data_IF_887161507193
#
_entry.id   IF_887161507193
#
_cell.length_a   1.000
_cell.length_b   1.000
_cell.length_c   1.000
_cell.angle_alpha   90.00
_cell.angle_beta   90.00
_cell.angle_gamma   90.00
#
_symmetry.space_group_name_H-M   'P 1'
#
loop_
_entity.id
_entity.type
_entity.pdbx_description
1 polymer ?
#
# COMPACT_ATOMS: atom_id res chain seq x y z
N UNK A 1 13.68 25.30 -25.26
CA UNK A 1 13.99 23.93 -24.79
C UNK A 1 13.37 23.54 -23.37
N UNK A 2 12.55 22.74 -23.12
CA UNK A 2 12.84 22.87 -21.53
C UNK A 2 13.81 21.82 -21.42
N UNK A 3 14.09 22.03 -19.62
CA UNK A 3 15.05 21.60 -19.07
C UNK A 3 15.30 19.90 -19.04
N UNK A 4 15.78 18.91 -19.36
CA UNK A 4 16.39 18.01 -19.74
C UNK A 4 15.94 17.04 -18.48
N UNK A 5 15.42 16.62 -18.34
CA UNK A 5 14.47 15.72 -17.13
C UNK A 5 15.40 15.50 -16.17
N UNK A 6 15.58 15.75 -14.95
CA UNK A 6 16.73 15.09 -13.83
C UNK A 6 16.34 14.23 -13.74
N UNK A 7 16.96 12.76 -13.71
CA UNK A 7 17.13 11.49 -13.45
C UNK A 7 17.10 11.33 -12.02
N UNK A 8 16.45 11.80 -11.45
CA UNK A 8 16.21 11.29 -10.18
C UNK A 8 17.23 9.99 -9.45
N UNK A 9 18.59 10.10 -9.60
CA UNK A 9 19.41 8.88 -8.95
C UNK A 9 18.59 8.24 -7.23
N UNK A 10 17.85 7.41 -7.40
CA UNK A 10 17.15 7.14 -6.57
C UNK A 10 18.35 5.66 -6.03
N UNK A 11 18.93 6.01 -4.94
CA UNK A 11 20.14 5.10 -4.37
C UNK A 11 18.88 4.44 -3.50
N UNK A 12 19.06 3.29 -3.54
CA UNK A 12 18.17 2.49 -2.43
C UNK A 12 19.35 1.31 -1.70
N UNK A 13 19.02 2.05 0.20
CA UNK A 13 20.12 1.68 1.13
C UNK A 13 20.02 0.06 1.08
N UNK A 14 21.45 -0.38 1.70
CA UNK A 14 20.64 -2.29 1.61
C UNK A 14 19.82 -3.07 2.51
N UNK A 15 20.08 -1.78 3.30
CA UNK A 15 18.76 -2.11 4.84
C UNK A 15 17.28 -2.26 3.89
N UNK A 16 16.86 -1.44 2.90
CA UNK A 16 15.36 -1.50 2.13
C UNK A 16 15.54 -2.52 1.00
N UNK A 17 16.81 -2.58 0.34
CA UNK A 17 16.78 -3.60 -0.49
C UNK A 17 15.95 -5.17 -0.55
N UNK A 18 16.27 -5.32 0.15
CA UNK A 18 15.33 -6.73 0.58
C UNK A 18 13.60 -7.01 0.88
N UNK A 19 12.90 -5.17 0.75
CA UNK A 19 11.77 -5.44 1.12
C UNK A 19 11.59 -5.95 2.31
N UNK A 20 9.54 -5.64 2.10
CA UNK A 20 9.47 -6.01 3.31
C UNK A 20 8.06 -6.62 2.81
N UNK A 21 8.02 -7.98 3.41
CA UNK A 21 6.48 -8.71 2.71
C UNK A 21 5.45 -8.44 3.79
N UNK A 22 4.27 -8.09 2.81
CA UNK A 22 3.11 -7.62 3.54
C UNK A 22 1.73 -8.21 2.64
N UNK A 23 1.15 -9.17 3.59
CA UNK A 23 -0.12 -9.52 2.57
C UNK A 23 -1.37 -8.73 3.30
N UNK A 24 -1.66 -7.51 4.04
CA UNK A 24 -2.55 -6.71 4.20
C UNK A 24 -2.28 -5.57 4.17
N UNK A 25 -3.04 -3.91 3.71
CA UNK A 25 -2.89 -3.04 4.37
C UNK A 25 -3.86 -2.50 4.95
N UNK A 26 -3.73 -1.43 5.52
CA UNK A 26 -5.14 -0.73 6.15
C UNK A 26 -4.54 0.64 6.06
N UNK A 27 -5.44 1.52 5.50
CA UNK A 27 -5.57 2.79 4.72
C UNK A 27 -6.59 3.92 5.73
N UNK A 28 -5.86 4.48 5.98
CA UNK A 28 -6.46 5.55 7.23
C UNK A 28 -6.14 7.14 6.51
N UNK A 29 -7.35 8.01 6.69
CA UNK A 29 -6.73 9.33 6.48
C UNK A 29 -7.31 10.53 6.91
N UNK A 30 -6.94 11.31 6.90
CA UNK A 30 -7.85 12.77 7.19
C UNK A 30 -7.63 13.77 6.11
N UNK A 31 -8.14 14.99 6.15
CA UNK A 31 -7.67 16.00 5.04
C UNK A 31 -6.46 16.40 4.80
N UNK A 32 -5.51 16.23 5.61
CA UNK A 32 -4.06 16.61 5.70
C UNK A 32 -3.30 15.25 4.88
N UNK A 33 -3.65 14.21 5.42
CA UNK A 33 -2.66 13.16 5.42
C UNK A 33 -3.37 11.73 5.11
N UNK A 34 -2.61 11.05 4.23
CA UNK A 34 -3.11 9.22 4.34
C UNK A 34 -2.46 8.38 4.90
N UNK A 35 -2.50 7.55 5.81
CA UNK A 35 -1.42 6.68 6.41
C UNK A 35 -1.69 5.23 6.01
N UNK A 36 -0.60 4.64 5.34
CA UNK A 36 -1.12 3.53 4.88
C UNK A 36 -0.47 2.40 5.82
N UNK A 37 -1.23 1.67 6.44
CA UNK A 37 -0.16 0.06 7.75
C UNK A 37 0.11 -0.41 6.68
N UNK A 38 0.74 -1.36 6.20
CA UNK A 38 1.02 -2.48 5.38
C UNK A 38 1.50 -3.60 6.88
N UNK A 39 0.91 -4.72 6.86
CA UNK A 39 0.63 -5.59 7.66
C UNK A 39 1.08 -7.16 7.38
N UNK A 40 1.51 -8.18 8.23
CA UNK A 40 1.47 -9.36 8.03
C UNK A 40 1.35 -10.41 8.98
N UNK A 41 -0.13 -10.90 8.62
CA UNK A 41 -0.72 -11.36 9.11
C UNK A 41 -0.71 -13.40 8.69
N UNK A 42 -0.30 -13.66 10.16
CA UNK A 42 -0.24 -15.38 9.77
C UNK A 42 -0.46 -15.99 10.53
N UNK A 43 -0.81 -17.47 9.84
CA UNK A 43 -2.11 -18.33 10.29
C UNK A 43 -1.57 -18.96 11.54
N UNK A 44 -2.35 -19.44 12.82
CA UNK A 44 -2.24 -19.36 13.84
C UNK A 44 -1.19 -18.30 14.83
N UNK A 45 -1.37 -17.14 14.25
CA UNK A 45 -1.00 -15.76 15.49
C UNK A 45 -1.99 -15.02 15.29
N UNK A 46 -2.13 -14.55 16.54
CA UNK A 46 -3.81 -13.86 16.92
C UNK A 46 -3.92 -12.02 16.80
N UNK A 47 -2.51 -11.80 16.57
CA UNK A 47 -1.53 -10.49 16.41
C UNK A 47 -1.69 -10.27 15.37
N UNK A 48 -1.75 -9.35 14.62
CA UNK A 48 -1.15 -8.45 13.46
C UNK A 48 -0.03 -7.80 13.88
N UNK A 49 1.24 -7.98 13.24
CA UNK A 49 2.47 -6.31 13.40
C UNK A 49 2.20 -6.29 12.02
N UNK A 50 2.33 -4.48 12.45
CA UNK A 50 2.59 -2.91 11.70
C UNK A 50 3.84 -3.48 11.08
N UNK A 51 4.35 -3.79 9.84
CA UNK A 51 5.63 -3.99 8.87
C UNK A 51 6.28 -2.79 8.38
N UNK A 52 5.11 -2.00 8.20
CA UNK A 52 5.69 -0.90 7.67
C UNK A 52 4.75 0.25 7.81
N UNK A 53 4.87 1.76 7.85
CA UNK A 53 3.90 2.80 7.90
C UNK A 53 4.56 3.44 6.85
N UNK A 54 3.46 4.16 5.84
CA UNK A 54 3.85 5.15 4.99
C UNK A 54 2.82 6.05 5.50
N UNK A 55 3.06 7.34 5.53
CA UNK A 55 2.45 8.62 5.82
C UNK A 55 2.37 9.37 4.02
N UNK A 56 1.31 9.81 3.63
CA UNK A 56 1.53 10.80 2.37
C UNK A 56 0.59 11.33 2.24
N UNK A 57 0.66 12.69 1.75
CA UNK A 57 -0.10 13.71 1.06
C UNK A 57 -1.28 13.13 0.63
N UNK A 58 -2.59 14.03 0.25
CA UNK A 58 -3.75 13.44 -0.72
C UNK A 58 -3.19 13.53 -1.73
N UNK A 59 -2.77 14.25 -2.20
CA UNK A 59 -2.04 14.44 -3.92
C UNK A 59 -1.25 13.31 -4.35
N UNK A 60 -0.14 12.83 -3.06
CA UNK A 60 0.37 11.61 -3.22
C UNK A 60 -0.03 10.31 -3.48
N UNK A 61 -1.17 10.29 -2.74
CA UNK A 61 -1.69 9.35 -2.60
C UNK A 61 -2.96 9.09 -4.00
N UNK A 62 -3.65 10.35 -4.15
CA UNK A 62 -3.99 9.94 -5.42
C UNK A 62 -2.79 9.61 -6.61
N UNK A 63 -2.01 10.04 -6.98
CA UNK A 63 -0.34 9.79 -7.91
C UNK A 63 -0.18 8.22 -7.49
N UNK A 64 -0.02 7.58 -6.53
CA UNK A 64 0.34 6.33 -6.12
C UNK A 64 -0.65 5.52 -6.83
N UNK A 65 -2.35 5.80 -6.45
CA UNK A 65 -3.45 5.00 -7.01
C UNK A 65 -3.86 4.77 -8.50
N UNK A 66 -3.32 6.14 -9.18
CA UNK A 66 -2.94 6.41 -10.63
C UNK A 66 -2.08 4.95 -11.19
N UNK A 67 -1.10 5.76 -10.79
CA UNK A 67 0.43 4.53 -11.38
C UNK A 67 0.43 3.40 -11.02
N UNK A 68 -0.38 2.78 -9.79
CA UNK A 68 -0.46 1.25 -9.49
C UNK A 68 -1.56 0.66 -10.15
N UNK A 69 -2.79 1.71 -10.54
CA UNK A 69 -3.68 1.06 -11.49
C UNK A 69 -3.37 0.65 -12.69
N UNK A 70 -2.48 1.70 -13.30
CA UNK A 70 -1.73 1.24 -14.41
C UNK A 70 -1.24 -0.04 -14.47
N UNK A 71 -0.48 0.22 -13.52
CA UNK A 71 1.07 -0.74 -13.72
C UNK A 71 0.22 -2.70 -13.33
N UNK A 72 -0.58 -2.65 -12.84
CA UNK A 72 -1.74 -4.04 -12.36
C UNK A 72 -2.49 -4.34 -14.25
N UNK A 73 -2.81 -3.12 -14.50
CA UNK A 73 -3.21 -3.37 -15.97
C UNK A 73 -2.82 -3.98 -16.53
N UNK A 74 -1.53 -3.30 -17.16
CA UNK A 74 -0.47 -3.82 -17.64
C UNK A 74 0.00 -5.22 -17.46
N UNK A 75 0.25 -5.05 -15.68
CA UNK A 75 0.40 -6.57 -15.53
C UNK A 75 -0.43 -7.66 -16.03
N UNK A 76 -1.87 -7.60 -16.05
CA UNK A 76 -3.19 -8.48 -16.20
C UNK A 76 -3.15 -8.73 -17.29
N UNK A 77 -2.45 -7.98 -18.77
CA UNK A 77 -2.71 -7.52 -19.99
C UNK A 77 -1.49 -9.52 -20.31
N UNK A 78 -0.40 -9.13 -19.60
CA UNK A 78 0.48 -10.49 -19.65
C UNK A 78 0.34 -11.41 -19.22
N UNK A 79 -0.11 -11.52 -17.89
CA UNK A 79 -0.14 -12.90 -17.27
C UNK A 79 -1.48 -12.91 -16.70
N UNK A 80 -2.51 -12.51 -17.42
CA UNK A 80 -3.92 -12.14 -16.79
C UNK A 80 -4.49 -11.98 -15.92
N UNK A 81 -5.73 -11.95 -15.71
CA UNK A 81 -6.47 -11.39 -14.95
C UNK A 81 -6.41 -11.86 -12.99
N UNK A 82 -5.82 -11.03 -12.17
CA UNK A 82 -5.72 -11.30 -10.83
C UNK A 82 -7.12 -11.51 -9.94
N UNK A 83 -7.30 -12.89 -9.92
CA UNK A 83 -8.55 -13.97 -9.55
C UNK A 83 -8.56 -12.80 -7.76
N UNK A 84 -9.44 -11.83 -7.76
CA UNK A 84 -10.02 -11.71 -6.90
C UNK A 84 -10.48 -12.30 -5.86
N UNK A 85 -10.37 -12.87 -4.74
CA UNK A 85 -11.26 -13.89 -3.62
C UNK A 85 -12.12 -13.48 -3.31
N UNK A 86 -13.36 -13.79 -3.75
CA UNK A 86 -14.58 -13.17 -3.17
C UNK A 86 -14.80 -13.12 -1.66
N UNK A 87 -13.72 -13.70 -0.67
CA UNK A 87 -13.70 -13.20 0.83
C UNK A 87 -12.69 -11.96 0.41
N UNK A 88 -12.84 -11.07 0.09
CA UNK A 88 -12.04 -9.50 0.43
C UNK A 88 -12.40 -9.27 1.86
N UNK A 89 -10.99 -9.52 2.43
CA UNK A 89 -10.34 -9.54 3.93
C UNK A 89 -11.69 -9.36 4.35
N UNK A 90 -12.73 -10.12 5.02
CA UNK A 90 -13.44 -9.59 6.16
C UNK A 90 -12.77 -10.00 7.31
N UNK A 91 -11.52 -8.81 7.45
CA UNK A 91 -11.35 -8.41 8.95
C UNK A 91 -11.72 -8.58 9.87
N UNK A 92 -12.47 -9.46 10.90
CA UNK A 92 -12.74 -9.43 12.11
C UNK A 92 -12.80 -8.21 12.12
N UNK A 93 -14.31 -7.65 12.73
CA UNK A 93 -14.65 -6.55 12.66
C UNK A 93 -14.52 -6.51 14.37
N UNK A 94 -13.62 -6.86 15.12
CA UNK A 94 -13.23 -6.49 16.55
C UNK A 94 -12.09 -5.75 16.90
N UNK A 95 -11.37 -5.60 15.78
CA UNK A 95 -10.32 -4.18 16.07
C UNK A 95 -10.41 -3.13 16.65
N UNK A 96 -10.94 -3.24 17.66
CA UNK A 96 -11.56 -1.96 18.62
C UNK A 96 -10.54 -0.60 18.72
N UNK A 97 -10.73 -0.12 18.10
CA UNK A 97 -10.08 1.40 17.68
C UNK A 97 -11.04 2.68 17.51
N UNK A 98 -10.79 4.01 18.18
CA UNK A 98 -11.55 4.89 17.61
C UNK A 98 -12.06 5.34 16.48
N UNK A 99 -13.12 5.51 15.91
CA UNK A 99 -14.11 5.28 14.89
C UNK A 99 -13.71 7.15 14.13
N UNK A 100 -12.96 6.23 13.47
CA UNK A 100 -12.54 7.33 12.48
C UNK A 100 -13.58 7.77 11.58
N UNK A 101 -13.82 9.21 12.25
CA UNK A 101 -15.08 9.68 11.64
C UNK A 101 -14.13 9.79 9.57
N UNK A 102 -15.59 9.89 9.04
CA UNK A 102 -16.09 9.99 7.88
C UNK A 102 -15.65 11.17 6.79
#
# INVERSE_FOLDING_TARGET
MPPAGQQLNIELGEDVADGTYSNLVIITHSNTEFVLDFLRLMPGVPKAKVKSRIVMTPQHAKRLLRALNENISKYEEKHGTIKESPEGTKLPMNFGGPTAQA
#
